data_IF_196884115037
#
_entry.id   IF_196884115037
#
_cell.length_a   1.000
_cell.length_b   1.000
_cell.length_c   1.000
_cell.angle_alpha   90.00
_cell.angle_beta   90.00
_cell.angle_gamma   90.00
#
_symmetry.space_group_name_H-M   'P 1'
#
loop_
_entity.id
_entity.type
_entity.pdbx_description
1 polymer ?
#
# COMPACT_ATOMS: atom_id res chain seq x y z
N UNK A 1 -1.50 6.85 4.39
CA UNK A 1 -1.85 5.57 3.72
C UNK A 1 -1.21 5.48 2.38
N UNK A 2 -0.24 4.59 2.36
CA UNK A 2 0.21 3.78 1.59
C UNK A 2 -0.20 2.99 0.27
N UNK A 3 0.47 2.56 -0.98
CA UNK A 3 -0.09 1.54 -2.03
C UNK A 3 -0.22 0.63 -1.12
N UNK A 4 0.64 0.22 -0.23
CA UNK A 4 0.55 -1.30 -0.31
C UNK A 4 1.79 -2.19 -1.64
N UNK A 5 2.24 -3.47 -0.51
CA UNK A 5 3.42 -4.36 -1.82
C UNK A 5 3.35 -5.38 -1.13
N UNK A 6 3.93 -6.38 -1.93
CA UNK A 6 4.35 -7.96 -1.45
C UNK A 6 5.88 -7.66 -0.80
N UNK A 7 6.65 -6.85 -1.03
CA UNK A 7 8.11 -6.39 -0.38
C UNK A 7 7.50 -5.62 0.91
N UNK A 8 7.91 -6.48 2.39
CA UNK A 8 7.67 -6.00 3.71
C UNK A 8 8.95 -4.79 3.98
N UNK A 9 10.18 -4.45 3.10
CA UNK A 9 10.81 -3.15 2.89
C UNK A 9 10.20 -2.09 2.42
N UNK A 10 9.43 -2.55 1.45
CA UNK A 10 8.44 -1.15 0.80
C UNK A 10 7.18 -0.31 1.80
N UNK A 11 6.85 -1.88 2.28
CA UNK A 11 5.71 -1.58 3.29
C UNK A 11 6.60 -0.66 4.72
N UNK A 12 7.25 -1.37 5.30
CA UNK A 12 7.99 -1.08 6.41
C UNK A 12 8.53 0.72 6.19
N UNK A 13 8.97 0.79 4.96
CA UNK A 13 9.53 2.72 4.66
C UNK A 13 7.96 3.13 5.14
N UNK A 14 7.09 2.99 4.51
CA UNK A 14 5.32 4.11 5.06
C UNK A 14 5.46 3.79 5.90
N UNK A 15 5.59 2.89 7.46
CA UNK A 15 5.01 2.51 8.54
C UNK A 15 6.22 3.50 9.12
N UNK A 16 7.86 3.50 9.07
CA UNK A 16 8.88 4.26 9.39
C UNK A 16 8.70 5.68 9.03
N UNK A 17 7.78 6.60 7.98
CA UNK A 17 7.00 7.83 7.38
C UNK A 17 6.30 8.15 8.51
N UNK A 18 5.30 7.27 8.72
CA UNK A 18 4.10 7.64 9.29
C UNK A 18 4.50 7.40 11.25
N UNK A 19 5.74 6.93 11.62
CA UNK A 19 6.14 7.15 12.65
C UNK A 19 6.98 9.00 13.16
N UNK A 20 7.43 9.14 11.35
CA UNK A 20 8.38 10.60 11.64
C UNK A 20 7.35 11.53 11.44
N UNK A 21 6.01 11.15 11.14
CA UNK A 21 5.09 12.49 10.59
C UNK A 21 4.13 12.33 12.29
N UNK A 22 4.37 11.46 12.84
CA UNK A 22 3.81 11.37 14.03
C UNK A 22 4.77 11.92 15.26
N UNK A 23 5.84 12.09 15.41
CA UNK A 23 6.48 12.32 16.10
C UNK A 23 7.28 14.34 15.55
N UNK A 24 7.26 14.34 14.54
CA UNK A 24 7.75 15.70 14.09
C UNK A 24 6.74 16.44 14.11
N UNK A 25 5.22 16.30 14.04
CA UNK A 25 4.14 16.81 14.27
C UNK A 25 3.52 17.44 15.32
N UNK A 26 3.42 15.97 16.03
CA UNK A 26 3.10 15.78 18.06
C UNK A 26 1.49 15.54 17.60
N UNK A 27 1.14 14.42 16.51
CA UNK A 27 -0.51 13.82 16.55
C UNK A 27 -0.13 13.15 17.68
N UNK A 28 -1.30 13.22 18.46
CA UNK A 28 -1.86 12.16 19.47
C UNK A 28 -2.01 10.69 18.96
N UNK A 29 -1.88 9.89 17.80
CA UNK A 29 -1.99 9.00 17.32
C UNK A 29 -1.94 9.32 15.96
N UNK A 30 -1.09 8.18 14.93
CA UNK A 30 -0.88 7.76 13.98
C UNK A 30 -1.09 6.55 13.59
N UNK A 31 -1.65 5.97 12.62
CA UNK A 31 -1.93 4.44 11.92
C UNK A 31 -1.31 4.58 10.68
N UNK A 32 -0.50 3.44 10.02
CA UNK A 32 -0.11 2.98 8.82
C UNK A 32 -1.41 2.80 8.21
N UNK A 33 -1.83 2.32 7.00
CA UNK A 33 -2.58 2.33 6.49
C UNK A 33 -2.65 1.86 5.03
N UNK A 34 -2.93 0.77 4.00
CA UNK A 34 -2.75 0.49 2.34
C UNK A 34 -3.89 0.53 1.92
N UNK A 35 -3.39 1.12 0.69
CA UNK A 35 -4.98 1.12 -0.74
C UNK A 35 -5.14 -0.36 -1.25
N UNK A 36 -4.25 -1.29 -0.65
CA UNK A 36 -4.56 -2.43 -1.59
C UNK A 36 -3.12 -3.46 -1.01
N UNK A 37 -3.14 -4.35 -1.75
CA UNK A 37 -1.92 -5.43 -1.74
C UNK A 37 -1.39 -6.12 -0.01
N UNK A 38 -1.39 -5.39 1.08
CA UNK A 38 -1.18 -5.60 2.38
C UNK A 38 -2.44 -4.95 3.22
N UNK A 39 -1.84 -5.71 4.58
CA UNK A 39 -2.56 -5.11 5.76
C UNK A 39 -2.37 -3.97 6.74
N UNK A 40 -2.80 -3.04 7.30
CA UNK A 40 -4.19 -2.87 7.18
C UNK A 40 -4.78 -2.04 5.93
N UNK A 41 -6.00 -2.63 5.46
CA UNK A 41 -6.52 -1.73 4.40
C UNK A 41 -7.09 -0.52 5.00
N UNK A 42 -7.93 0.65 4.33
CA UNK A 42 -8.23 1.51 4.97
C UNK A 42 -9.40 2.07 5.94
N UNK A 43 -10.57 1.20 5.22
CA UNK A 43 -11.45 1.03 5.86
C UNK A 43 -11.45 0.02 7.66
N UNK A 44 -10.64 -1.16 7.25
CA UNK A 44 -10.50 -1.49 8.98
C UNK A 44 -9.70 -0.54 9.87
N UNK A 45 -8.76 0.20 9.40
CA UNK A 45 -7.98 0.67 9.81
C UNK A 45 -8.71 2.26 10.39
N UNK A 46 -9.35 2.53 9.49
CA UNK A 46 -10.07 3.96 10.23
C UNK A 46 -10.92 3.47 11.71
N UNK A 47 -11.65 2.32 11.15
CA UNK A 47 -12.82 1.80 12.40
C UNK A 47 -11.84 1.37 13.49
N UNK A 48 -10.76 1.10 13.31
CA UNK A 48 -9.74 0.92 14.59
C UNK A 48 -9.53 1.70 15.12
N UNK A 49 -9.48 3.15 14.36
CA UNK A 49 -8.68 4.62 14.72
C UNK A 49 -10.04 5.55 15.84
N UNK A 50 -11.05 5.53 15.26
CA UNK A 50 -12.06 5.30 15.77
C UNK A 50 -12.56 5.44 17.10
N UNK A 51 -11.88 4.00 17.24
CA UNK A 51 -12.18 3.10 18.99
C UNK A 51 -11.06 4.19 19.65
N UNK A 52 -9.72 4.73 19.54
CA UNK A 52 -9.41 5.57 20.38
C UNK A 52 -9.87 6.88 21.04
N UNK A 53 -10.60 7.42 19.77
CA UNK A 53 -11.66 8.16 20.67
C UNK A 53 -11.24 9.73 20.17
N UNK A 54 -10.49 10.13 19.11
CA UNK A 54 -10.29 11.61 18.67
C UNK A 54 -11.51 11.70 18.15
N UNK A 55 -10.80 13.73 17.89
CA UNK A 55 -12.79 14.18 17.59
C UNK A 55 -12.13 14.20 16.17
N UNK A 56 -11.05 14.49 15.43
CA UNK A 56 -10.73 14.90 14.51
C UNK A 56 -9.58 13.48 13.64
N UNK A 57 -9.61 13.36 12.78
CA UNK A 57 -8.93 12.41 11.99
C UNK A 57 -8.35 13.16 11.02
N UNK A 58 -6.83 12.64 10.56
CA UNK A 58 -6.92 13.10 8.93
C UNK A 58 -5.97 12.07 8.09
N UNK A 59 -6.44 12.02 6.88
CA UNK A 59 -6.14 10.73 6.08
C UNK A 59 -5.46 11.71 5.08
N UNK A 60 -4.26 10.97 5.06
CA UNK A 60 -2.97 11.34 3.95
C UNK A 60 -2.78 10.24 3.22
N UNK A 61 -2.79 10.67 2.17
CA UNK A 61 -2.41 9.54 0.75
C UNK A 61 -0.80 10.10 0.82
N UNK A 62 -0.17 9.13 0.56
CA UNK A 62 1.10 9.04 0.40
C UNK A 62 1.76 8.25 -0.99
N UNK A 63 1.18 9.40 -2.03
CA UNK A 63 0.97 9.36 -3.26
C UNK A 63 1.62 10.38 -3.97
N UNK A 64 2.44 10.46 -4.99
CA UNK A 64 2.95 11.61 -6.01
C UNK A 64 1.78 11.98 -6.93
N UNK A 65 1.10 11.34 -7.00
CA UNK A 65 0.08 11.48 -8.24
C UNK A 65 -1.18 10.81 -7.63
N UNK A 66 -2.10 11.83 -8.49
CA UNK A 66 -3.68 11.55 -8.73
C UNK A 66 -3.75 9.53 -9.34
N UNK A 67 -5.43 9.30 -9.17
CA UNK A 67 -5.68 8.12 -9.60
C UNK A 67 -6.62 7.48 -8.92
N UNK A 68 -7.14 5.91 -9.28
CA UNK A 68 -7.91 5.30 -8.97
C UNK A 68 -7.65 5.15 -7.75
N UNK A 69 -6.72 4.56 -7.07
CA UNK A 69 -6.10 4.29 -5.83
C UNK A 69 -6.62 5.81 -4.77
N UNK A 70 -6.01 6.86 -5.30
CA UNK A 70 -6.09 7.84 -4.22
C UNK A 70 -8.07 7.92 -4.26
N UNK A 71 -8.02 8.33 -5.08
CA UNK A 71 -10.17 7.67 -5.12
C UNK A 71 -10.77 6.87 -4.55
N UNK A 72 -10.41 5.55 -4.38
CA UNK A 72 -10.72 4.54 -3.74
C UNK A 72 -10.66 4.70 -1.94
N UNK A 73 -9.21 5.70 -1.80
CA UNK A 73 -8.53 5.93 -0.35
C UNK A 73 -9.79 7.21 0.37
N UNK A 74 -10.23 7.95 -0.61
CA UNK A 74 -11.45 8.84 0.02
C UNK A 74 -12.15 8.76 -0.25
N UNK A 75 -13.22 7.83 -0.75
CA UNK A 75 -14.18 6.88 -0.70
C UNK A 75 -14.48 5.97 0.47
N UNK A 76 -13.70 5.45 0.47
CA UNK A 76 -13.35 4.49 1.99
C UNK A 76 -13.22 5.49 3.44
N UNK A 77 -12.75 7.18 3.39
CA UNK A 77 -13.18 7.89 4.00
C UNK A 77 -14.66 8.34 4.17
N UNK A 78 -15.20 8.50 2.80
CA UNK A 78 -16.25 9.28 2.89
C UNK A 78 -17.30 8.40 3.25
N UNK A 79 -17.25 6.99 3.21
CA UNK A 79 -18.12 5.91 4.05
C UNK A 79 -17.86 5.19 4.72
N UNK A 80 -16.96 5.60 6.05
CA UNK A 80 -16.34 5.54 7.37
C UNK A 80 -17.05 6.43 8.11
N UNK A 81 -16.86 7.65 7.51
CA UNK A 81 -17.49 9.17 7.47
C UNK A 81 -18.82 9.74 8.41
N UNK A 82 -19.50 8.80 7.06
CA UNK A 82 -20.82 8.60 6.90
C UNK A 82 -21.81 7.49 8.43
N UNK A 83 -21.10 6.29 8.82
CA UNK A 83 -21.32 5.72 9.72
C UNK A 83 -20.87 6.63 11.21
N UNK A 84 -19.86 7.29 11.22
CA UNK A 84 -19.45 8.06 12.85
C UNK A 84 -19.32 9.72 12.82
N UNK A 85 -20.19 10.38 11.99
CA UNK A 85 -21.00 11.75 11.94
C UNK A 85 -20.53 12.55 13.20
N UNK A 86 -19.84 12.34 14.56
CA UNK A 86 -19.36 12.75 16.10
C UNK A 86 -17.74 13.33 15.22
N UNK A 87 -17.10 12.60 14.24
CA UNK A 87 -15.72 12.43 14.50
C UNK A 87 -15.57 13.45 12.85
N UNK A 88 -14.65 14.47 12.98
CA UNK A 88 -14.37 14.99 11.32
C UNK A 88 -13.01 14.37 11.26
N UNK A 89 -13.80 13.97 9.87
CA UNK A 89 -12.68 13.24 8.34
C UNK A 89 -12.26 14.41 8.22
N UNK A 90 -10.75 14.42 8.00
CA UNK A 90 -10.60 15.08 6.68
C UNK A 90 -9.44 14.82 5.72
N UNK A 91 -9.20 14.90 4.67
CA UNK A 91 -8.82 13.80 3.62
C UNK A 91 -7.86 15.21 3.10
N UNK A 92 -6.68 14.77 3.48
CA UNK A 92 -5.62 15.46 3.34
C UNK A 92 -4.77 15.17 1.43
N UNK A 93 -4.69 16.45 1.02
CA UNK A 93 -4.36 16.07 -0.39
C UNK A 93 -2.96 15.41 -0.78
N UNK A 94 -2.79 14.38 -1.92
CA UNK A 94 -1.61 13.55 -2.11
C UNK A 94 -0.49 14.52 -2.44
N UNK A 95 0.79 13.82 -2.43
CA UNK A 95 2.39 14.87 -2.41
C UNK A 95 2.08 15.81 -3.79
N UNK A 96 1.65 15.58 -5.11
CA UNK A 96 1.70 16.18 -6.40
C UNK A 96 2.99 17.00 -6.70
N UNK A 97 2.68 17.97 -7.17
CA UNK A 97 3.85 19.01 -7.71
C UNK A 97 4.59 19.88 -6.27
N UNK A 98 4.17 19.40 -5.09
CA UNK A 98 4.25 20.04 -3.95
C UNK A 98 6.03 20.72 -4.25
N UNK A 99 6.42 22.00 -3.60
CA UNK A 99 7.62 22.32 -4.07
C UNK A 99 8.97 21.73 -3.60
N UNK A 100 8.38 21.32 -2.12
CA UNK A 100 9.59 20.10 -1.35
C UNK A 100 9.79 18.41 -2.00
N UNK A 101 8.87 18.08 -2.64
CA UNK A 101 9.04 16.92 -3.84
C UNK A 101 9.70 17.27 -4.99
N UNK A 102 9.24 18.20 -5.51
CA UNK A 102 10.13 18.55 -7.29
C UNK A 102 12.04 19.14 -6.44
N UNK A 103 12.20 19.72 -5.55
CA UNK A 103 13.14 20.07 -4.94
C UNK A 103 14.23 18.63 -4.42
N UNK A 104 13.52 17.87 -3.77
CA UNK A 104 13.84 16.43 -3.88
C UNK A 104 14.12 15.93 -4.77
N UNK A 105 13.49 15.87 -6.41
CA UNK A 105 13.90 14.78 -7.29
C UNK A 105 14.88 15.82 -8.06
N UNK A 106 15.42 17.27 -7.85
CA UNK A 106 16.24 17.62 -8.19
C UNK A 106 17.49 17.69 -7.67
N UNK A 107 17.83 17.40 -6.25
CA UNK A 107 18.62 16.84 -5.21
C UNK A 107 18.95 15.12 -5.86
N UNK A 108 18.21 14.30 -6.34
CA UNK A 108 18.08 13.36 -6.39
C UNK A 108 19.40 12.55 -8.18
N UNK A 109 18.85 13.84 -8.83
CA UNK A 109 19.36 14.13 -10.50
C UNK A 109 21.05 14.59 -9.87
N UNK A 110 20.99 15.52 -9.13
CA UNK A 110 22.15 16.51 -8.54
C UNK A 110 23.18 14.77 -8.03
N UNK A 111 22.72 14.14 -7.17
CA UNK A 111 23.53 13.13 -6.40
C UNK A 111 23.50 12.19 -7.70
N UNK A 112 23.13 11.74 -8.56
CA UNK A 112 23.51 11.01 -9.56
C UNK A 112 24.86 11.81 -10.76
N UNK A 113 24.33 12.48 -10.94
CA UNK A 113 25.68 13.50 -11.47
C UNK A 113 26.70 13.63 -10.83
N UNK A 114 27.20 13.57 -9.63
CA UNK A 114 28.22 13.52 -8.64
C UNK A 114 28.53 12.25 -8.33
N UNK A 115 27.40 11.16 -8.73
CA UNK A 115 27.89 10.17 -8.24
C UNK A 115 27.81 9.69 -6.78
N UNK A 116 26.83 10.25 -6.49
CA UNK A 116 26.28 9.82 -5.06
C UNK A 116 25.42 8.63 -5.08
N UNK A 117 25.32 7.60 -5.47
CA UNK A 117 24.18 6.75 -5.68
C UNK A 117 23.60 5.97 -4.42
N UNK A 118 22.58 6.64 -3.79
CA UNK A 118 22.29 6.02 -2.77
C UNK A 118 20.68 5.67 -2.98
N UNK A 119 20.36 4.64 -3.26
CA UNK A 119 19.56 3.30 -3.17
C UNK A 119 19.26 3.35 -1.63
N UNK A 120 17.97 3.20 -1.41
CA UNK A 120 17.20 3.22 0.08
C UNK A 120 16.97 1.78 0.23
N UNK A 121 16.97 0.93 -0.43
CA UNK A 121 16.40 -0.56 -0.71
C UNK A 121 17.43 -1.65 -0.04
N UNK A 122 17.69 -0.95 1.72
CA UNK A 122 18.52 -2.15 2.25
C UNK A 122 18.15 -3.73 2.28
N UNK A 123 17.00 -3.46 2.92
CA UNK A 123 16.70 -5.31 2.70
C UNK A 123 15.38 -5.86 1.66
N UNK A 124 15.42 -5.09 0.83
CA UNK A 124 14.78 -5.91 -0.39
C UNK A 124 14.59 -7.72 -0.57
N UNK A 125 13.69 -8.04 -0.38
CA UNK A 125 13.87 -9.43 -0.42
C UNK A 125 14.50 -10.35 -1.80
N UNK A 126 14.84 -9.17 -2.77
CA UNK A 126 15.01 -9.69 -4.05
C UNK A 126 16.53 -9.42 -4.48
N UNK A 127 16.79 -8.65 -3.41
CA UNK A 127 18.61 -8.51 -3.10
C UNK A 127 19.10 -8.53 -2.20
N UNK A 128 18.84 -8.84 -0.80
CA UNK A 128 19.03 -9.09 0.65
C UNK A 128 18.41 -10.41 0.87
N UNK A 129 18.47 -11.55 1.53
CA UNK A 129 17.99 -12.51 2.41
C UNK A 129 17.12 -12.17 3.57
N UNK A 130 15.83 -12.14 3.42
CA UNK A 130 14.80 -11.48 4.49
C UNK A 130 14.31 -12.69 4.91
N UNK A 131 14.05 -12.80 6.02
CA UNK A 131 13.74 -14.47 6.64
C UNK A 131 12.07 -14.22 6.24
N UNK A 132 11.79 -15.89 6.05
CA UNK A 132 10.66 -16.29 5.43
C UNK A 132 10.79 -15.77 3.87
N UNK A 133 11.90 -15.51 3.19
CA UNK A 133 11.32 -15.65 2.12
C UNK A 133 12.67 -15.44 1.27
N UNK A 134 13.86 -16.24 1.51
CA UNK A 134 15.12 -16.97 1.40
C UNK A 134 15.16 -17.28 -0.07
N UNK A 135 14.32 -18.06 -0.87
CA UNK A 135 14.10 -18.32 -1.72
C UNK A 135 13.95 -17.49 -3.18
N UNK A 136 13.21 -16.23 -2.33
CA UNK A 136 12.97 -15.11 -3.55
C UNK A 136 14.57 -14.00 -3.97
N UNK A 137 15.59 -14.34 -3.39
CA UNK A 137 17.12 -13.51 -3.51
C UNK A 137 17.19 -13.87 -4.97
N UNK A 138 17.54 -13.27 -5.58
CA UNK A 138 17.88 -12.68 -7.31
C UNK A 138 17.07 -13.48 -8.01
N UNK A 139 15.43 -13.46 -7.84
CA UNK A 139 14.53 -13.79 -8.57
C UNK A 139 14.09 -12.36 -9.32
N UNK A 140 13.25 -12.22 -10.75
CA UNK A 140 13.37 -11.59 -11.05
C UNK A 140 11.66 -10.89 -10.30
N UNK A 141 11.27 -9.50 -10.22
CA UNK A 141 10.35 -8.94 -9.68
C UNK A 141 8.71 -9.73 -9.88
N UNK A 142 8.26 -9.79 -9.22
CA UNK A 142 6.82 -10.35 -10.15
C UNK A 142 5.82 -8.90 -9.67
N UNK A 143 4.79 -8.60 -11.20
CA UNK A 143 4.28 -7.54 -11.47
C UNK A 143 3.02 -7.72 -10.56
N UNK A 144 2.33 -8.00 -9.28
CA UNK A 144 1.07 -8.09 -8.55
C UNK A 144 0.14 -7.47 -9.64
N UNK A 145 -0.58 -7.65 -10.74
CA UNK A 145 -1.82 -6.99 -10.92
C UNK A 145 -2.73 -7.49 -10.23
N UNK A 146 -3.39 -8.53 -9.11
CA UNK A 146 -4.21 -8.62 -8.14
C UNK A 146 -4.76 -7.60 -7.32
N UNK A 147 -5.99 -7.13 -7.51
CA UNK A 147 -6.31 -6.07 -7.44
C UNK A 147 -7.30 -6.78 -5.81
N UNK A 148 -7.07 -6.50 -4.92
CA UNK A 148 -8.04 -6.94 -4.07
C UNK A 148 -8.75 -6.77 -3.87
N UNK A 149 -9.57 -7.39 -4.07
CA UNK A 149 -11.17 -7.27 -4.18
C UNK A 149 -11.90 -7.10 -3.39
N UNK A 150 -12.59 -6.15 -2.93
CA UNK A 150 -12.86 -5.91 -1.19
C UNK A 150 -13.66 -4.40 -1.49
N UNK A 151 -15.03 -4.78 -2.24
CA UNK A 151 -16.21 -3.76 -2.13
C UNK A 151 -16.12 -3.39 -3.43
N UNK A 152 -17.44 -4.45 -4.10
CA UNK A 152 -18.32 -3.62 -5.21
C UNK A 152 -18.10 -3.58 -6.50
N UNK A 153 -18.79 -4.72 -7.55
CA UNK A 153 -19.03 -4.16 -8.88
C UNK A 153 -17.85 -4.57 -9.65
N UNK A 154 -18.13 -6.06 -10.25
CA UNK A 154 -17.59 -6.73 -11.02
C UNK A 154 -17.42 -6.03 -12.42
N UNK A 155 -16.68 -5.63 -13.29
CA UNK A 155 -16.37 -4.71 -14.17
C UNK A 155 -15.93 -6.48 -14.98
N UNK A 156 -16.89 -7.02 -15.86
CA UNK A 156 -16.79 -8.02 -16.69
C UNK A 156 -16.09 -7.55 -18.27
N UNK A 157 -14.41 -7.54 -18.15
CA UNK A 157 -13.51 -6.94 -19.27
C UNK A 157 -13.70 -8.30 -20.25
N UNK A 158 -14.19 -8.75 -20.89
CA UNK A 158 -14.79 -9.82 -21.99
C UNK A 158 -13.42 -8.87 -23.28
N UNK A 159 -12.53 -9.60 -22.54
CA UNK A 159 -11.00 -9.18 -23.98
C UNK A 159 -11.47 -10.58 -24.89
N UNK A 160 -12.14 -10.41 -26.16
CA UNK A 160 -12.06 -11.16 -26.99
C UNK A 160 -11.06 -11.48 -27.87
N UNK A 161 -9.81 -11.71 -27.60
CA UNK A 161 -8.91 -12.17 -28.14
C UNK A 161 -8.21 -13.71 -28.83
N UNK A 162 -9.00 -14.17 -29.55
CA UNK A 162 -9.15 -15.24 -30.73
C UNK A 162 -7.47 -15.17 -30.86
N UNK A 163 -6.72 -16.11 -30.28
CA UNK A 163 -5.37 -16.66 -30.58
C UNK A 163 -5.38 -18.19 -30.77
N UNK A 164 -5.11 -18.77 -31.89
CA UNK A 164 -5.40 -20.26 -31.83
C UNK A 164 -3.81 -21.04 -31.46
N UNK A 165 -3.65 -20.74 -30.30
CA UNK A 165 -1.82 -21.47 -30.43
C UNK A 165 -2.34 -22.52 -28.92
N UNK A 166 -2.10 -23.79 -28.95
CA UNK A 166 -2.06 -25.07 -28.50
C UNK A 166 -0.73 -24.93 -28.17
N UNK A 167 -0.24 -24.70 -26.99
CA UNK A 167 0.50 -25.26 -25.88
C UNK A 167 0.13 -25.74 -24.87
N UNK A 168 0.15 -27.34 -24.70
CA UNK A 168 -0.11 -27.82 -23.55
C UNK A 168 1.18 -27.48 -22.45
N UNK A 169 0.65 -26.76 -21.62
CA UNK A 169 1.46 -26.69 -20.41
C UNK A 169 0.36 -26.13 -18.75
N UNK A 170 0.41 -27.74 -18.21
CA UNK A 170 0.34 -27.48 -16.88
C UNK A 170 1.23 -26.94 -16.15
N UNK A 171 0.71 -25.84 -15.96
CA UNK A 171 1.46 -24.45 -14.88
C UNK A 171 0.17 -24.69 -13.91
N UNK A 172 1.01 -25.44 -12.56
CA UNK A 172 0.26 -25.53 -11.08
C UNK A 172 1.33 -24.24 -10.40
N UNK A 173 0.32 -23.40 -10.27
CA UNK A 173 0.08 -21.82 -10.12
C UNK A 173 -0.31 -22.20 -8.68
N UNK A 174 0.40 -22.72 -7.73
CA UNK A 174 0.38 -22.43 -6.10
C UNK A 174 0.95 -21.23 -6.14
N UNK A 175 0.18 -20.41 -6.29
CA UNK A 175 0.73 -18.71 -5.63
C UNK A 175 1.23 -18.97 -4.26
N UNK A 176 2.46 -19.15 -3.63
CA UNK A 176 2.49 -18.90 -2.52
C UNK A 176 2.80 -17.39 -1.95
N UNK A 177 1.58 -16.52 -1.96
CA UNK A 177 1.32 -15.22 -1.38
C UNK A 177 2.14 -15.22 0.37
N UNK A 178 3.51 -14.49 0.50
CA UNK A 178 3.81 -14.40 1.99
C UNK A 178 3.32 -13.39 2.56
N UNK A 179 2.07 -12.72 2.00
CA UNK A 179 0.76 -11.86 2.65
C UNK A 179 -0.26 -12.88 2.91
N UNK A 180 -0.88 -12.88 3.94
CA UNK A 180 -2.43 -13.23 3.99
C UNK A 180 -3.32 -12.38 3.28
N UNK A 181 -3.53 -12.82 2.56
CA UNK A 181 -4.85 -12.58 1.96
C UNK A 181 -6.34 -12.48 2.86
N UNK A 182 -7.06 -12.14 2.20
CA UNK A 182 -8.46 -11.94 3.01
C UNK A 182 -8.87 -13.36 3.58
N UNK A 183 -8.74 -14.70 2.46
CA UNK A 183 -9.06 -15.75 2.92
C UNK A 183 -8.14 -16.84 3.21
N UNK A 184 -6.50 -16.68 3.27
CA UNK A 184 -5.72 -16.79 3.84
C UNK A 184 -5.91 -17.24 5.67
N UNK A 185 -5.44 -18.32 6.08
CA UNK A 185 -5.75 -18.84 7.73
C UNK A 185 -5.14 -18.25 8.22
N UNK A 186 -3.94 -17.26 8.24
CA UNK A 186 -3.40 -15.87 9.07
C UNK A 186 -4.07 -14.66 8.50
N UNK A 187 -5.15 -14.67 7.56
CA UNK A 187 -5.42 -13.18 7.43
C UNK A 187 -6.75 -12.84 8.58
N UNK A 188 -6.91 -11.72 8.54
CA UNK A 188 -7.90 -10.85 9.19
C UNK A 188 -9.31 -11.50 10.16
N UNK A 189 -9.62 -12.67 9.17
CA UNK A 189 -11.01 -13.12 9.76
C UNK A 189 -10.65 -14.13 10.85
N UNK A 190 -9.78 -14.82 10.48
CA UNK A 190 -8.67 -15.89 11.76
C UNK A 190 -8.38 -15.46 13.10
N UNK A 191 -8.09 -14.32 13.07
CA UNK A 191 -8.42 -13.26 14.51
C UNK A 191 -9.23 -13.18 15.12
N UNK A 192 -11.15 -13.09 14.58
CA UNK A 192 -11.47 -13.44 15.47
C UNK A 192 -12.35 -14.60 16.12
N UNK A 193 -10.86 -14.98 17.11
CA UNK A 193 -11.54 -15.86 17.81
C UNK A 193 -10.93 -15.15 19.45
#
# INVERSE_FOLDING_TARGET
VGRGASDPDANSNISKITRLLWEGIGFGWAETAYSGVTFPLVSPALEKIVQVGYKRIIVFPYFLFTGILVDRIYKSVDEVSKVHSKIEFLKAPYLNDHPKVVETFCDRVIDVIDGDINMNCQLCKYREQVLGFEDEVGLAQESHHHHVEGGGQSHDHTHDHTHDHTHDHTHDHSHHHPYPHADHPLGPVTLKK
#
